data_IF_887496964803
#
_entry.id   IF_887496964803
#
_cell.length_a   1.000
_cell.length_b   1.000
_cell.length_c   1.000
_cell.angle_alpha   90.00
_cell.angle_beta   90.00
_cell.angle_gamma   90.00
#
_symmetry.space_group_name_H-M   'P 1'
#
loop_
_entity.id
_entity.type
_entity.pdbx_description
1 polymer ?
#
# COMPACT_ATOMS: atom_id res chain seq x y z
N UNK A 1 5.59 -45.48 7.52
CA UNK A 1 4.20 -45.58 7.51
C UNK A 1 3.61 -44.28 7.47
N UNK A 2 3.08 -43.90 6.15
CA UNK A 2 3.03 -42.49 6.06
C UNK A 2 1.65 -42.86 5.02
N UNK A 3 0.70 -42.12 6.08
CA UNK A 3 -0.64 -42.30 5.69
C UNK A 3 -0.98 -41.11 5.26
N UNK A 4 -1.60 -40.85 3.54
CA UNK A 4 -1.26 -39.69 2.72
C UNK A 4 -3.41 -39.73 2.94
N UNK A 5 -3.84 -39.52 4.06
CA UNK A 5 -5.21 -39.14 4.03
C UNK A 5 -5.64 -38.30 2.41
N UNK A 6 -5.76 -38.36 1.57
CA UNK A 6 -6.23 -37.80 0.89
C UNK A 6 -8.07 -37.22 0.90
N UNK A 7 -7.58 -35.83 1.55
CA UNK A 7 -9.04 -35.43 1.88
C UNK A 7 -9.62 -34.85 0.02
N UNK A 8 -10.85 -36.09 0.47
CA UNK A 8 -11.52 -36.13 -0.77
C UNK A 8 -13.08 -35.02 -0.94
N UNK A 9 -12.32 -33.92 -1.14
CA UNK A 9 -13.22 -32.74 -1.57
C UNK A 9 -14.52 -32.63 -2.32
N UNK A 10 -15.86 -32.70 -2.19
CA UNK A 10 -16.34 -33.19 -3.15
C UNK A 10 -16.72 -31.64 -4.12
N UNK A 11 -17.14 -32.03 -5.59
CA UNK A 11 -16.84 -30.80 -6.88
C UNK A 11 -17.81 -29.90 -6.20
N UNK A 12 -19.15 -30.14 -5.81
CA UNK A 12 -20.04 -29.23 -5.13
C UNK A 12 -19.54 -28.10 -4.24
N UNK A 13 -18.40 -28.53 -3.51
CA UNK A 13 -17.90 -28.27 -2.28
C UNK A 13 -16.64 -27.52 -2.71
N UNK A 14 -15.91 -27.41 -3.81
CA UNK A 14 -14.85 -26.66 -4.78
C UNK A 14 -16.20 -25.49 -5.18
N UNK A 15 -17.01 -25.70 -6.14
CA UNK A 15 -17.47 -24.75 -6.75
C UNK A 15 -18.34 -23.97 -5.82
N UNK A 16 -19.14 -24.36 -4.61
CA UNK A 16 -19.69 -23.89 -3.93
C UNK A 16 -18.41 -22.21 -2.54
N UNK A 17 -17.59 -22.65 -2.23
CA UNK A 17 -16.31 -22.14 -2.30
C UNK A 17 -16.07 -20.64 -3.37
N UNK A 18 -15.95 -20.95 -4.43
CA UNK A 18 -15.58 -20.23 -5.73
C UNK A 18 -16.95 -18.94 -5.94
N UNK A 19 -18.06 -19.89 -5.67
CA UNK A 19 -19.63 -18.42 -5.62
C UNK A 19 -19.13 -17.96 -4.83
N UNK A 20 -18.72 -18.21 -3.47
CA UNK A 20 -18.79 -17.49 -2.01
C UNK A 20 -17.76 -16.52 -2.38
N UNK A 21 -16.82 -17.12 -2.80
CA UNK A 21 -15.24 -15.95 -3.22
C UNK A 21 -15.98 -14.70 -4.05
N UNK A 22 -16.59 -15.09 -5.43
CA UNK A 22 -17.01 -14.19 -6.22
C UNK A 22 -18.52 -13.15 -5.88
N UNK A 23 -19.00 -13.50 -4.82
CA UNK A 23 -20.21 -12.66 -4.12
C UNK A 23 -18.85 -11.32 -2.99
N UNK A 24 -17.75 -11.74 -2.79
CA UNK A 24 -17.22 -10.85 -1.73
C UNK A 24 -16.38 -9.37 -2.61
N UNK A 25 -17.28 -9.13 -3.46
CA UNK A 25 -17.24 -8.10 -4.01
C UNK A 25 -17.49 -6.71 -3.19
N UNK A 26 -16.34 -6.71 -2.70
CA UNK A 26 -16.47 -5.13 -1.50
C UNK A 26 -16.70 -3.92 -2.66
N UNK A 27 -17.78 -4.00 -2.84
CA UNK A 27 -17.87 -2.42 -3.47
C UNK A 27 -17.55 -1.11 -2.62
N UNK A 28 -16.16 -0.51 -3.24
CA UNK A 28 -16.00 0.46 -2.25
C UNK A 28 -16.69 1.85 -2.85
N UNK A 29 -17.40 2.48 -1.72
CA UNK A 29 -18.28 3.46 -2.30
C UNK A 29 -16.97 4.67 -2.50
N UNK A 30 -16.97 5.41 -3.18
CA UNK A 30 -15.66 6.72 -3.32
C UNK A 30 -16.76 7.91 -2.41
N UNK A 31 -17.77 7.63 -1.39
CA UNK A 31 -18.07 8.65 -0.45
C UNK A 31 -16.82 8.08 0.78
N UNK A 32 -15.95 8.00 0.41
CA UNK A 32 -14.77 7.69 1.68
C UNK A 32 -13.92 8.90 2.59
N UNK A 33 -13.32 8.98 3.15
CA UNK A 33 -12.79 10.06 3.34
C UNK A 33 -11.87 10.70 2.59
N UNK A 34 -11.97 11.90 2.38
CA UNK A 34 -11.31 12.78 1.22
C UNK A 34 -9.86 12.71 1.33
N UNK A 35 -9.17 12.32 2.98
CA UNK A 35 -7.95 11.85 2.90
C UNK A 35 -7.87 10.31 3.41
N UNK A 36 -6.23 10.41 3.59
CA UNK A 36 -6.08 8.88 3.90
C UNK A 36 -6.02 8.93 5.28
N UNK A 37 -6.71 7.56 6.10
CA UNK A 37 -6.21 7.36 7.01
C UNK A 37 -4.53 7.69 8.02
N UNK A 38 -5.05 8.44 9.19
CA UNK A 38 -3.70 9.06 10.27
C UNK A 38 -2.61 7.80 10.08
N UNK A 39 -2.82 6.89 10.62
CA UNK A 39 -2.28 5.51 10.32
C UNK A 39 -1.43 5.12 9.32
N UNK A 40 -1.91 5.65 8.44
CA UNK A 40 -1.08 4.99 6.63
C UNK A 40 -0.43 6.15 6.39
N UNK A 41 -1.11 7.44 7.13
CA UNK A 41 0.09 8.56 6.81
C UNK A 41 1.52 8.58 7.47
N UNK A 42 1.28 8.41 8.79
CA UNK A 42 2.10 8.34 9.59
C UNK A 42 3.39 7.27 9.04
N UNK A 43 2.90 5.95 9.12
CA UNK A 43 3.55 4.98 8.01
C UNK A 43 4.24 5.55 6.73
N UNK A 44 3.25 6.36 5.88
CA UNK A 44 4.21 6.50 4.88
C UNK A 44 5.26 7.33 5.04
N UNK A 45 5.42 8.26 5.87
CA UNK A 45 6.11 9.49 6.31
C UNK A 45 7.38 8.61 6.69
N UNK A 46 7.39 7.82 7.76
CA UNK A 46 7.80 6.85 8.07
C UNK A 46 8.94 5.99 7.05
N UNK A 47 8.16 5.77 6.30
CA UNK A 47 9.26 5.11 4.92
C UNK A 47 9.85 5.98 4.15
N UNK A 48 9.41 7.49 3.92
CA UNK A 48 10.05 8.03 3.40
C UNK A 48 11.39 8.59 4.57
N UNK A 49 11.11 8.87 5.45
CA UNK A 49 12.42 9.13 6.08
C UNK A 49 13.52 7.52 6.24
N UNK A 50 13.10 6.95 6.19
CA UNK A 50 13.42 5.49 6.02
C UNK A 50 14.35 5.48 4.52
N UNK A 51 13.75 5.72 3.48
CA UNK A 51 14.35 6.33 2.04
C UNK A 51 15.32 6.91 2.01
N UNK A 52 14.99 8.26 3.08
CA UNK A 52 15.87 9.72 2.55
C UNK A 52 17.44 8.79 3.73
N UNK A 53 16.91 8.44 4.87
CA UNK A 53 18.15 7.77 5.47
C UNK A 53 19.28 6.44 4.44
N UNK A 54 18.61 5.80 3.98
CA UNK A 54 19.20 4.92 3.02
C UNK A 54 19.62 5.36 1.55
N UNK A 55 19.25 6.35 1.19
CA UNK A 55 19.69 7.38 -0.04
C UNK A 55 21.28 7.73 0.21
N UNK A 56 21.59 8.47 1.89
CA UNK A 56 22.51 8.58 2.65
C UNK A 56 23.66 8.35 2.62
N UNK A 57 23.15 6.71 2.96
CA UNK A 57 24.32 5.24 2.91
C UNK A 57 24.72 5.17 2.28
N UNK A 58 23.88 4.88 1.13
CA UNK A 58 24.28 4.11 -0.20
C UNK A 58 25.07 5.90 -1.06
N UNK A 59 25.04 7.04 -0.75
CA UNK A 59 26.13 7.79 -1.32
C UNK A 59 27.28 7.62 -0.68
N UNK A 60 27.63 7.03 0.53
CA UNK A 60 28.81 6.67 1.02
C UNK A 60 29.09 5.72 1.10
N UNK A 61 28.24 4.46 1.03
CA UNK A 61 29.20 2.88 0.47
C UNK A 61 27.82 2.40 0.03
N UNK A 62 28.07 1.63 -1.32
CA UNK A 62 27.30 0.92 -1.79
C UNK A 62 27.34 -0.43 -1.32
N UNK A 63 25.89 -0.86 -1.22
CA UNK A 63 25.48 -1.71 -0.70
C UNK A 63 24.33 -2.56 -1.55
N UNK A 64 24.46 -3.40 -2.02
CA UNK A 64 23.09 -3.73 -3.47
C UNK A 64 21.97 -3.87 -2.38
N UNK A 65 22.23 -4.75 -1.16
CA UNK A 65 20.44 -4.86 -0.37
C UNK A 65 20.16 -3.46 0.15
N UNK A 66 20.80 -2.49 0.71
CA UNK A 66 20.02 -1.12 1.27
C UNK A 66 19.61 -0.50 -0.48
N UNK A 67 20.63 -0.71 -1.49
CA UNK A 67 20.27 -0.03 -2.78
C UNK A 67 18.87 -0.46 -3.04
N UNK A 68 18.25 -2.07 -2.73
CA UNK A 68 17.25 -2.48 -3.13
C UNK A 68 16.00 -2.17 -2.46
N UNK A 69 16.30 -1.87 -1.36
CA UNK A 69 15.11 -1.78 -0.20
C UNK A 69 14.91 -0.14 -0.70
N UNK A 70 15.84 0.90 -0.98
CA UNK A 70 15.45 2.23 -1.28
C UNK A 70 14.91 2.03 -2.36
N UNK A 71 15.13 1.65 -3.55
CA UNK A 71 14.59 1.08 -4.68
C UNK A 71 13.11 1.24 -4.58
N UNK A 72 12.76 0.20 -3.66
CA UNK A 72 11.07 -0.37 -3.32
C UNK A 72 10.43 0.88 -2.72
N UNK A 73 11.10 1.94 -1.55
CA UNK A 73 10.79 2.96 -0.91
C UNK A 73 10.69 3.81 -1.73
N UNK A 74 11.41 4.36 -3.01
CA UNK A 74 11.19 5.20 -3.93
C UNK A 74 9.94 6.03 -4.53
N UNK A 75 9.15 4.54 -4.68
CA UNK A 75 8.08 5.41 -5.04
C UNK A 75 6.61 5.50 -4.21
N UNK A 76 6.87 4.76 -2.83
CA UNK A 76 6.38 5.45 -1.32
C UNK A 76 6.80 7.19 -1.20
N UNK A 77 7.98 7.52 -1.47
CA UNK A 77 8.44 8.92 -1.08
C UNK A 77 7.44 9.81 -2.45
N UNK A 78 7.57 9.13 -3.60
CA UNK A 78 7.39 10.49 -4.60
C UNK A 78 5.73 10.31 -4.62
N UNK A 79 4.66 9.41 -4.34
CA UNK A 79 3.38 8.80 -4.19
C UNK A 79 2.65 10.49 -2.32
N UNK A 80 4.07 10.00 -1.82
CA UNK A 80 3.75 10.73 -0.47
C UNK A 80 3.79 12.29 -0.85
N UNK A 81 4.48 12.62 -1.77
CA UNK A 81 4.80 13.73 -2.27
C UNK A 81 3.82 14.90 -2.81
N UNK A 82 3.31 13.91 -3.55
CA UNK A 82 2.27 13.95 -4.65
C UNK A 82 1.06 13.86 -4.12
N UNK A 83 0.60 13.22 -3.03
CA UNK A 83 -0.55 13.44 -1.95
C UNK A 83 -0.52 14.81 -1.11
N UNK A 84 0.83 15.12 -0.72
CA UNK A 84 0.77 16.70 0.05
C UNK A 84 0.27 17.72 -1.11
N UNK A 85 1.20 17.69 -1.79
CA UNK A 85 1.09 18.39 -3.25
C UNK A 85 -0.48 18.53 -3.49
N UNK A 86 -1.05 17.81 -3.48
CA UNK A 86 -2.62 17.57 -3.56
C UNK A 86 -3.73 18.09 -2.61
N UNK A 87 -3.20 17.40 -1.46
CA UNK A 87 -4.05 18.54 -0.29
C UNK A 87 -3.61 20.09 -0.21
N UNK A 88 -2.37 20.14 -0.20
CA UNK A 88 -1.94 21.68 -0.19
C UNK A 88 -2.90 22.82 -1.81
N UNK A 89 -2.89 22.18 -2.93
CA UNK A 89 -3.89 22.83 -4.11
C UNK A 89 -5.39 22.68 -3.83
N UNK A 90 -6.04 21.67 -2.89
CA UNK A 90 -7.24 21.35 -2.31
C UNK A 90 -7.57 22.59 -1.65
N UNK A 91 -6.65 22.58 -0.71
CA UNK A 91 -7.23 23.50 0.17
C UNK A 91 -6.77 25.14 0.30
N UNK A 92 -5.40 25.22 -0.76
CA UNK A 92 -5.92 26.60 -1.33
C UNK A 92 -7.08 26.81 -2.26
N UNK A 93 -7.75 26.20 -3.06
CA UNK A 93 -8.44 25.97 -3.73
C UNK A 93 -9.80 26.62 -2.63
N UNK A 94 -9.69 26.08 -1.43
CA UNK A 94 -10.83 26.50 -0.68
C UNK A 94 -10.68 28.06 -0.32
N UNK A 95 -9.62 28.66 -0.08
CA UNK A 95 -9.39 29.70 0.47
C UNK A 95 -9.63 30.83 -0.73
N UNK A 96 -9.42 30.31 -2.05
CA UNK A 96 -9.92 31.92 -2.87
C UNK A 96 -11.41 31.53 -3.12
N UNK A 97 -12.41 30.96 -3.03
CA UNK A 97 -13.72 30.46 -3.34
C UNK A 97 -14.29 31.40 -1.95
N UNK A 98 -13.54 31.85 -1.12
CA UNK A 98 -14.25 32.57 0.22
C UNK A 98 -14.14 34.50 0.03
#
# INVERSE_FOLDING_TARGET
MISRMATYTCHRCVFGRLLRSAFQLRFQSSVGPKFLADGLLRRAQQLSNEHSGLEKQLADSYDKKLATRAGRLASVSQSLKEYQDAIAACSQSLFISS
#
